data_IF_563454470687
#
_entry.id   IF_563454470687
#
_cell.length_a   1.000
_cell.length_b   1.000
_cell.length_c   1.000
_cell.angle_alpha   90.00
_cell.angle_beta   90.00
_cell.angle_gamma   90.00
#
_symmetry.space_group_name_H-M   'P 1'
#
loop_
_entity.id
_entity.type
_entity.pdbx_description
1 polymer ?
#
# COMPACT_ATOMS: atom_id res chain seq x y z
N UNK A 1 -26.28 15.62 16.69
CA UNK A 1 -25.40 14.87 16.00
C UNK A 1 -25.12 14.19 14.63
N UNK A 2 -23.69 15.02 14.29
CA UNK A 2 -23.03 14.66 13.09
C UNK A 2 -22.17 13.24 13.36
N UNK A 3 -22.92 12.47 12.69
CA UNK A 3 -21.75 11.42 12.21
C UNK A 3 -20.66 12.15 11.06
N UNK A 4 -19.55 12.46 11.02
CA UNK A 4 -18.71 12.20 9.90
C UNK A 4 -18.39 11.15 9.64
N UNK A 5 -19.43 10.95 8.34
CA UNK A 5 -18.65 9.78 7.20
C UNK A 5 -17.42 10.29 7.23
N UNK A 6 -16.63 9.34 7.45
CA UNK A 6 -14.92 9.13 6.43
C UNK A 6 -15.16 9.04 4.98
N UNK A 7 -15.25 9.43 4.10
CA UNK A 7 -14.89 9.18 2.89
C UNK A 7 -14.24 8.73 2.33
N UNK A 8 -14.25 6.93 2.19
CA UNK A 8 -13.10 6.09 1.15
C UNK A 8 -13.10 6.68 -0.11
N UNK A 9 -13.54 7.32 -0.34
CA UNK A 9 -13.56 7.86 -2.30
C UNK A 9 -12.40 8.39 -2.91
N UNK A 10 -11.54 8.59 -1.71
CA UNK A 10 -10.16 9.01 -1.73
C UNK A 10 -8.96 7.58 -2.48
N UNK A 11 -9.55 6.59 -2.33
CA UNK A 11 -8.57 5.36 -3.10
C UNK A 11 -9.35 4.95 -4.22
N UNK A 12 -9.60 5.83 -5.10
CA UNK A 12 -10.15 5.23 -6.46
C UNK A 12 -8.72 4.52 -6.98
N UNK A 13 -8.97 3.35 -7.19
CA UNK A 13 -8.02 2.29 -8.00
C UNK A 13 -8.49 2.15 -9.22
N UNK A 14 -7.82 2.74 -10.01
CA UNK A 14 -7.90 2.57 -11.29
C UNK A 14 -8.11 1.08 -11.86
N UNK A 15 -9.41 0.73 -12.49
CA UNK A 15 -9.98 -0.57 -13.22
C UNK A 15 -9.00 -0.40 -14.77
N UNK A 16 -8.23 -0.88 -14.70
CA UNK A 16 -7.35 -1.51 -16.24
C UNK A 16 -8.21 -1.86 -16.86
N UNK A 17 -8.32 -1.06 -17.84
CA UNK A 17 -8.99 -1.38 -19.08
C UNK A 17 -10.08 -2.14 -19.54
N UNK A 18 -11.32 -1.83 -20.21
CA UNK A 18 -12.17 -2.46 -20.84
C UNK A 18 -11.57 -1.28 -22.22
N UNK A 19 -10.86 -1.71 -23.32
CA UNK A 19 -10.59 -1.50 -24.20
C UNK A 19 -11.68 -1.75 -25.19
N UNK A 20 -12.63 -0.95 -25.33
CA UNK A 20 -13.54 -1.10 -26.66
C UNK A 20 -12.99 -1.12 -27.64
N UNK A 21 -13.00 -2.39 -28.47
CA UNK A 21 -12.79 -2.58 -30.14
C UNK A 21 -13.64 -1.69 -30.74
N UNK A 22 -13.40 -0.61 -31.44
CA UNK A 22 -13.58 -0.15 -32.91
C UNK A 22 -13.40 -0.44 -33.59
N UNK A 23 -13.68 -1.60 -34.77
CA UNK A 23 -12.75 -1.98 -35.83
C UNK A 23 -12.87 -0.76 -36.87
N UNK A 24 -11.83 -0.83 -37.58
CA UNK A 24 -12.07 -1.16 -39.09
C UNK A 24 -10.69 -1.21 -39.72
N UNK A 25 -10.79 -2.30 -40.34
CA UNK A 25 -10.19 -3.00 -42.12
C UNK A 25 -8.96 -2.19 -42.28
N UNK A 26 -7.84 -3.24 -42.58
CA UNK A 26 -7.83 -3.39 -43.89
C UNK A 26 -6.11 -3.18 -44.33
N UNK A 27 -4.86 -3.33 -43.83
CA UNK A 27 -4.12 -4.10 -45.22
C UNK A 27 -2.83 -5.11 -44.95
N UNK A 28 -2.66 -5.88 -45.77
CA UNK A 28 -1.19 -6.56 -45.48
C UNK A 28 -0.29 -6.34 -46.04
N UNK A 29 1.04 -6.88 -45.14
CA UNK A 29 2.19 -6.28 -45.53
C UNK A 29 2.68 -7.54 -44.40
N UNK A 30 3.64 -8.54 -45.27
CA UNK A 30 4.80 -9.21 -45.08
C UNK A 30 5.76 -8.43 -44.51
N UNK A 31 6.32 -9.35 -43.32
CA UNK A 31 7.70 -9.06 -43.25
C UNK A 31 8.37 -8.91 -41.63
N UNK A 32 8.84 -10.45 -41.63
CA UNK A 32 9.98 -10.49 -40.93
C UNK A 32 10.07 -9.77 -39.26
N UNK A 33 10.04 -11.15 -38.59
CA UNK A 33 10.87 -11.33 -37.02
C UNK A 33 10.99 -10.29 -36.11
N UNK A 34 10.10 -10.18 -35.02
CA UNK A 34 10.68 -10.33 -33.79
C UNK A 34 10.39 -11.03 -32.91
N UNK A 35 11.25 -11.83 -32.68
CA UNK A 35 11.40 -12.68 -31.52
C UNK A 35 11.47 -12.12 -29.82
N UNK A 36 10.39 -12.86 -28.89
CA UNK A 36 10.82 -12.13 -27.44
C UNK A 36 9.93 -11.05 -26.93
N UNK A 37 8.55 -11.09 -27.17
CA UNK A 37 7.35 -10.62 -26.34
C UNK A 37 6.70 -11.63 -25.80
N UNK A 38 7.42 -11.90 -24.58
CA UNK A 38 7.13 -13.05 -23.39
C UNK A 38 5.36 -12.30 -22.70
N UNK A 39 4.54 -11.92 -23.43
CA UNK A 39 3.63 -11.43 -22.62
C UNK A 39 3.34 -12.44 -21.16
N UNK A 40 3.66 -11.90 -20.12
CA UNK A 40 3.68 -12.45 -19.26
C UNK A 40 2.70 -12.79 -18.25
N UNK A 41 1.42 -13.78 -18.64
CA UNK A 41 0.72 -14.38 -18.65
C UNK A 41 0.07 -14.15 -16.81
N UNK A 42 -0.74 -12.75 -16.87
CA UNK A 42 -1.80 -12.78 -15.72
C UNK A 42 -1.79 -13.56 -14.47
N UNK A 43 -0.58 -12.89 -13.40
CA UNK A 43 -0.52 -12.56 -11.81
C UNK A 43 -1.63 -11.58 -11.59
N UNK A 44 -2.79 -11.82 -11.25
CA UNK A 44 -3.67 -11.04 -10.26
C UNK A 44 -3.01 -10.03 -9.30
N UNK A 45 -2.93 -8.71 -9.36
CA UNK A 45 -3.10 -7.96 -8.77
C UNK A 45 -2.55 -8.13 -6.74
N UNK A 46 -3.84 -9.07 -6.54
CA UNK A 46 -3.70 -9.30 -5.52
C UNK A 46 -2.07 -10.25 -5.27
N UNK A 47 -1.49 -11.16 -6.54
CA UNK A 47 -0.46 -12.19 -5.66
C UNK A 47 0.75 -11.44 -5.75
N UNK A 48 0.80 -9.92 -6.00
CA UNK A 48 1.96 -9.46 -6.42
C UNK A 48 2.56 -8.43 -5.33
N UNK A 49 3.83 -8.33 -5.17
CA UNK A 49 4.46 -7.52 -3.70
C UNK A 49 5.35 -6.64 -4.73
N UNK A 50 5.50 -5.65 -4.45
CA UNK A 50 6.65 -4.11 -4.61
C UNK A 50 7.48 -4.51 -3.24
N UNK A 51 8.72 -4.35 -3.83
CA UNK A 51 9.55 -3.98 -2.48
C UNK A 51 9.88 -2.47 -2.55
N UNK A 52 9.68 -1.93 -1.10
CA UNK A 52 10.00 -0.21 -0.81
C UNK A 52 10.94 -0.63 -1.00
N UNK A 53 12.37 0.05 -1.25
CA UNK A 53 13.61 0.70 -1.11
C UNK A 53 13.14 2.06 -0.47
N UNK A 54 14.39 1.62 0.68
CA UNK A 54 14.29 2.79 1.91
C UNK A 54 15.92 3.19 1.76
N UNK A 55 16.29 4.70 1.58
CA UNK A 55 15.35 5.62 1.50
C UNK A 55 15.24 5.58 -0.24
N UNK A 56 14.29 6.10 -1.17
CA UNK A 56 13.30 5.84 -2.25
C UNK A 56 11.73 5.79 -2.81
N UNK A 57 11.27 6.03 -3.87
CA UNK A 57 10.25 5.80 -4.49
C UNK A 57 9.74 4.64 -5.08
N UNK A 58 8.60 3.94 -4.73
CA UNK A 58 8.15 3.09 -5.53
C UNK A 58 6.48 3.12 -5.97
N UNK A 59 6.81 2.82 -7.71
CA UNK A 59 5.48 3.34 -8.43
C UNK A 59 4.54 1.95 -7.98
N UNK A 60 3.74 1.76 -8.08
CA UNK A 60 2.91 0.02 -8.18
C UNK A 60 1.24 1.17 -8.63
N UNK A 61 0.71 -0.39 -9.32
CA UNK A 61 -0.99 -0.43 -9.99
C UNK A 61 -1.43 0.30 -8.17
N UNK A 62 -0.93 -0.13 -6.97
CA UNK A 62 -1.19 0.40 -5.96
C UNK A 62 -1.57 1.83 -5.34
N UNK A 63 -0.34 3.01 -6.28
CA UNK A 63 -0.12 4.00 -5.97
C UNK A 63 1.13 4.41 -5.91
N UNK A 64 1.57 5.69 -5.68
CA UNK A 64 3.24 5.85 -5.62
C UNK A 64 3.21 6.03 -4.16
N UNK A 65 4.66 5.32 -3.29
CA UNK A 65 5.20 5.51 -1.94
C UNK A 65 6.64 6.01 -2.41
N UNK A 66 6.47 7.13 -1.45
CA UNK A 66 7.56 7.48 -0.78
C UNK A 66 8.50 7.04 0.44
N UNK A 67 9.43 7.09 0.39
CA UNK A 67 9.81 6.46 2.06
C UNK A 67 11.39 7.40 1.68
N UNK A 68 11.34 7.73 3.20
CA UNK A 68 12.60 8.61 3.72
C UNK A 68 12.91 8.48 4.94
N UNK A 69 14.24 8.91 5.55
CA UNK A 69 14.91 8.10 6.31
C UNK A 69 15.36 9.33 7.59
N UNK A 70 14.66 9.81 8.31
CA UNK A 70 15.70 11.08 9.39
C UNK A 70 16.09 10.17 10.77
N UNK A 71 17.25 10.95 11.33
CA UNK A 71 17.51 10.77 12.42
C UNK A 71 16.26 11.67 13.57
N UNK A 72 16.17 10.94 14.49
CA UNK A 72 14.92 11.43 15.49
C UNK A 72 15.66 12.31 17.05
N UNK A 73 15.00 13.10 16.94
CA UNK A 73 15.46 14.40 18.13
C UNK A 73 15.08 14.71 18.54
N UNK A 74 12.79 14.27 18.53
CA UNK A 74 11.79 14.39 19.80
C UNK A 74 11.43 15.59 18.51
N UNK A 75 11.19 15.77 17.25
CA UNK A 75 10.97 16.61 16.34
C UNK A 75 8.91 16.25 16.70
N UNK A 76 8.18 17.12 16.62
CA UNK A 76 6.99 17.23 16.23
C UNK A 76 6.97 16.24 15.05
N UNK A 77 5.43 15.28 15.27
CA UNK A 77 5.04 14.05 14.14
C UNK A 77 3.72 15.19 13.89
N UNK A 78 3.70 15.34 12.75
CA UNK A 78 2.40 15.63 11.89
C UNK A 78 1.50 14.42 11.78
N UNK A 79 0.40 13.78 12.40
CA UNK A 79 -0.31 12.96 12.05
C UNK A 79 -1.09 13.14 10.51
N UNK A 80 -0.94 12.46 9.63
CA UNK A 80 -1.37 12.77 8.30
C UNK A 80 -2.04 11.31 7.79
N UNK A 81 -3.22 11.26 6.96
CA UNK A 81 -4.30 10.29 6.40
C UNK A 81 -3.09 9.41 5.96
N UNK A 82 -2.29 9.93 4.87
CA UNK A 82 -1.89 9.47 3.52
C UNK A 82 0.28 9.40 4.46
N UNK A 83 0.45 9.85 5.08
CA UNK A 83 1.91 9.93 5.90
C UNK A 83 1.66 9.12 7.12
N UNK A 84 2.88 8.55 6.99
CA UNK A 84 3.12 7.87 8.06
C UNK A 84 4.48 7.50 9.24
N UNK A 85 4.56 8.00 10.00
CA UNK A 85 6.32 8.06 10.59
C UNK A 85 6.04 6.65 11.79
N UNK A 86 6.95 5.90 11.62
CA UNK A 86 7.05 4.53 12.39
C UNK A 86 8.73 4.43 12.75
N UNK A 87 8.97 3.97 13.42
CA UNK A 87 10.47 2.99 14.62
C UNK A 87 10.92 2.48 12.89
N UNK A 88 12.01 2.96 12.46
CA UNK A 88 13.01 2.02 11.47
C UNK A 88 13.73 1.27 11.94
N UNK A 89 14.24 1.33 13.34
CA UNK A 89 14.86 0.49 13.97
C UNK A 89 14.27 -1.20 14.02
N UNK A 90 13.10 -1.01 14.09
CA UNK A 90 12.13 -2.28 14.29
C UNK A 90 11.74 -3.06 13.13
N UNK A 91 12.55 -2.15 12.33
CA UNK A 91 11.63 -2.77 10.56
C UNK A 91 13.48 -3.93 10.62
N UNK A 92 13.26 -5.07 10.86
CA UNK A 92 13.84 -6.02 10.73
C UNK A 92 14.29 -6.35 9.04
N UNK A 93 13.33 -6.64 7.74
CA UNK A 93 12.97 -6.91 6.92
C UNK A 93 12.74 -5.54 5.52
N UNK A 94 12.91 -5.93 4.60
CA UNK A 94 12.17 -4.75 3.72
C UNK A 94 11.16 -4.91 3.66
N UNK A 95 10.11 -4.10 3.47
CA UNK A 95 8.78 -4.26 3.42
C UNK A 95 8.33 -4.15 2.29
N UNK A 96 7.00 -4.73 2.10
CA UNK A 96 6.33 -4.73 0.66
C UNK A 96 5.35 -4.12 0.51
N UNK A 97 4.82 -3.24 -0.12
CA UNK A 97 3.48 -2.87 -1.01
C UNK A 97 2.56 -3.84 -1.22
N UNK A 98 1.65 -4.40 -0.77
CA UNK A 98 0.21 -5.60 -1.49
C UNK A 98 -0.69 -5.39 -0.95
N UNK A 99 -1.59 -5.88 -1.31
CA UNK A 99 -2.73 -6.01 -1.12
C UNK A 99 -3.61 -6.95 0.16
N UNK A 100 -4.27 -7.48 1.12
CA UNK A 100 -4.28 -8.61 1.85
C UNK A 100 -4.19 -9.75 1.30
N UNK A 101 -3.45 -10.98 2.25
CA UNK A 101 -3.66 -12.41 2.36
C UNK A 101 -4.23 -13.08 3.91
N UNK A 102 -4.45 -14.34 3.31
CA UNK A 102 -5.22 -15.35 4.16
C UNK A 102 -3.43 -15.36 5.33
N UNK A 103 -4.31 -14.79 5.97
CA UNK A 103 -3.37 -15.01 7.48
C UNK A 103 -2.59 -13.67 8.17
N UNK A 104 -2.81 -12.55 7.09
CA UNK A 104 -2.07 -11.17 7.74
C UNK A 104 -3.16 -10.74 9.08
N UNK A 105 -1.70 -10.47 10.14
CA UNK A 105 -2.15 -10.09 10.93
C UNK A 105 -1.52 -8.38 11.64
N UNK A 106 -2.14 -7.78 12.63
CA UNK A 106 -1.59 -6.26 13.20
C UNK A 106 -1.18 -7.02 14.28
N UNK A 107 -0.38 -5.65 15.05
CA UNK A 107 0.07 -5.70 16.38
C UNK A 107 -1.23 -4.77 16.73
N UNK A 108 -2.23 -4.71 17.98
CA UNK A 108 -3.06 -3.59 18.16
C UNK A 108 -2.95 -2.53 19.03
N UNK A 109 -1.72 -3.53 20.19
CA UNK A 109 -1.82 -2.48 21.53
C UNK A 109 -0.44 -2.76 21.96
N UNK A 110 0.04 -2.21 22.93
CA UNK A 110 1.74 -1.85 23.38
C UNK A 110 1.96 -2.92 24.15
N UNK A 111 0.86 -3.92 24.72
CA UNK A 111 1.25 -5.23 25.22
C UNK A 111 1.34 -6.42 24.39
N UNK A 112 1.42 -5.78 23.03
CA UNK A 112 1.88 -6.78 21.84
C UNK A 112 1.08 -7.66 21.31
N UNK A 113 -0.59 -7.58 21.39
CA UNK A 113 -1.72 -8.46 21.41
C UNK A 113 -1.70 -8.29 19.72
N UNK A 114 -1.99 -9.41 19.15
CA UNK A 114 -2.10 -9.75 17.58
C UNK A 114 -3.26 -9.59 17.28
N UNK A 115 -4.85 -9.23 16.09
CA UNK A 115 -5.40 -9.30 15.81
C UNK A 115 -5.51 -9.90 14.08
N UNK A 116 -6.22 -10.61 13.44
CA UNK A 116 -6.01 -10.83 12.49
C UNK A 116 -6.66 -9.45 11.43
N UNK A 117 -5.97 -9.12 10.39
CA UNK A 117 -6.02 -7.93 9.44
C UNK A 117 -7.64 -7.92 9.09
N UNK A 118 -8.51 -9.16 9.02
CA UNK A 118 -9.91 -9.08 8.43
C UNK A 118 -10.49 -8.56 9.49
N UNK A 119 -10.51 -8.73 11.31
CA UNK A 119 -11.35 -8.18 12.35
C UNK A 119 -10.48 -6.49 12.73
N UNK A 120 -9.11 -6.29 11.84
CA UNK A 120 -9.14 -4.90 11.83
C UNK A 120 -9.44 -3.96 11.30
N UNK A 121 -10.01 -4.44 10.02
CA UNK A 121 -10.65 -3.61 9.14
C UNK A 121 -11.73 -3.75 8.99
N UNK A 122 -13.03 -4.61 9.84
CA UNK A 122 -14.14 -4.46 10.26
C UNK A 122 -14.07 -3.21 11.37
N UNK A 123 -13.35 -3.19 12.42
CA UNK A 123 -13.52 -2.33 13.56
C UNK A 123 -13.14 -0.97 13.21
N UNK A 124 -12.71 -1.06 11.80
CA UNK A 124 -11.65 0.58 11.26
C UNK A 124 -12.79 0.63 10.49
N UNK A 125 -14.04 -0.01 9.89
CA UNK A 125 -15.73 -0.03 9.34
C UNK A 125 -15.23 0.37 7.86
N UNK A 126 -14.33 -0.67 7.53
CA UNK A 126 -13.91 -0.51 5.86
C UNK A 126 -14.92 -1.28 5.00
N UNK A 127 -15.62 -0.96 4.22
CA UNK A 127 -16.53 -1.97 3.75
C UNK A 127 -15.57 -3.00 2.83
N UNK A 128 -16.85 -4.10 2.77
CA UNK A 128 -16.52 -5.24 2.36
C UNK A 128 -15.07 -4.97 1.05
N UNK A 129 -16.32 -4.55 0.12
CA UNK A 129 -15.81 -4.38 -1.52
C UNK A 129 -14.49 -3.84 -1.46
N UNK A 130 -14.14 -2.82 -0.60
CA UNK A 130 -12.91 -2.05 -0.46
C UNK A 130 -11.52 -3.25 -0.02
N UNK A 131 -11.92 -4.10 1.08
CA UNK A 131 -10.92 -4.80 1.47
C UNK A 131 -9.48 -5.60 0.83
N UNK A 132 -10.39 -5.65 -0.69
CA UNK A 132 -9.29 -6.35 -1.74
C UNK A 132 -8.08 -5.17 -2.08
N UNK A 133 -8.80 -4.13 -2.20
CA UNK A 133 -8.12 -2.99 -2.70
C UNK A 133 -7.13 -2.01 -2.19
N UNK A 134 -7.15 -2.18 -0.70
CA UNK A 134 -6.43 -1.24 -0.14
C UNK A 134 -5.12 -1.75 0.08
N UNK A 135 -4.52 -0.74 -0.28
CA UNK A 135 -3.11 -1.29 -0.02
C UNK A 135 -2.29 -1.47 0.78
N UNK A 136 -1.15 -1.78 1.42
CA UNK A 136 -0.74 -2.61 2.88
C UNK A 136 0.67 -2.76 2.58
N UNK A 137 1.42 -2.03 3.49
CA UNK A 137 2.56 -2.02 3.73
C UNK A 137 3.04 -3.34 4.53
N UNK A 138 3.66 -4.20 4.34
CA UNK A 138 3.22 -5.92 4.93
C UNK A 138 5.13 -5.92 5.26
N UNK A 139 5.40 -6.81 6.13
CA UNK A 139 6.68 -7.77 6.35
C UNK A 139 5.97 -9.17 6.42
N UNK A 140 6.14 -9.85 5.35
CA UNK A 140 5.68 -10.66 5.27
C UNK A 140 4.28 -11.00 5.92
N UNK A 141 3.34 -11.53 6.97
CA UNK A 141 2.29 -11.37 7.04
C UNK A 141 1.87 -10.75 8.26
N UNK A 142 2.52 -10.03 8.45
CA UNK A 142 2.45 -9.02 9.76
C UNK A 142 2.37 -7.31 8.91
N UNK A 143 1.28 -6.99 9.49
CA UNK A 143 1.03 -5.49 8.18
C UNK A 143 1.52 -4.50 9.07
N UNK A 144 2.09 -3.58 8.39
CA UNK A 144 3.05 -2.56 8.90
C UNK A 144 1.78 -1.20 9.24
N UNK A 145 1.19 -1.25 8.06
CA UNK A 145 0.12 -0.08 7.95
C UNK A 145 -0.89 -0.81 6.83
N UNK A 146 -1.43 -0.04 6.97
CA UNK A 146 -3.07 -0.41 6.13
C UNK A 146 -3.04 1.66 6.00
N UNK A 147 -2.79 1.46 4.35
CA UNK A 147 -3.23 3.09 4.05
C UNK A 147 -4.56 3.72 4.24
N UNK A 148 -4.33 4.83 4.53
CA UNK A 148 -5.30 5.50 4.52
C UNK A 148 -5.64 5.09 6.15
N UNK A 149 -5.71 4.18 7.12
CA UNK A 149 -5.99 4.04 8.33
C UNK A 149 -5.09 3.75 9.17
N UNK A 150 -5.07 2.78 10.14
CA UNK A 150 -4.42 2.77 10.93
C UNK A 150 -2.92 1.70 10.92
N UNK A 151 -2.15 2.42 11.64
CA UNK A 151 -1.10 1.56 11.74
C UNK A 151 -0.21 0.73 12.94
N UNK A 152 0.08 -0.93 12.26
CA UNK A 152 0.71 -1.44 13.79
C UNK A 152 1.03 -1.02 14.86
N UNK A 153 1.04 -1.09 16.00
CA UNK A 153 1.36 -0.94 17.35
C UNK A 153 2.97 -0.94 17.35
N UNK A 154 3.68 -1.79 16.82
CA UNK A 154 4.79 -2.24 16.80
C UNK A 154 5.30 -1.30 16.65
N UNK A 155 5.45 -0.29 15.45
CA UNK A 155 6.50 0.42 14.57
C UNK A 155 5.65 1.69 15.15
N UNK A 156 5.16 2.18 15.94
CA UNK A 156 5.06 3.39 16.80
C UNK A 156 6.27 3.57 17.00
N UNK A 157 6.79 5.21 17.25
CA UNK A 157 7.84 6.45 17.53
C UNK A 157 7.85 5.43 19.13
N UNK A 158 8.86 5.39 19.69
CA UNK A 158 8.93 5.94 21.55
C UNK A 158 9.95 6.86 21.85
N UNK A 159 10.31 6.90 22.86
CA UNK A 159 11.58 7.92 23.30
C UNK A 159 12.77 7.14 23.11
N UNK A 160 12.85 5.59 22.77
CA UNK A 160 14.28 5.03 22.13
C UNK A 160 14.20 5.33 21.24
N UNK A 161 13.59 5.54 20.15
CA UNK A 161 13.42 5.58 19.06
C UNK A 161 15.05 6.46 18.32
N UNK A 162 15.40 6.18 17.60
CA UNK A 162 16.58 6.72 17.03
C UNK A 162 16.71 7.38 15.30
N UNK A 163 16.11 6.78 14.91
CA UNK A 163 15.65 6.65 12.89
C UNK A 163 14.30 6.53 12.67
N UNK A 164 13.97 7.64 12.23
CA UNK A 164 12.43 7.38 11.78
C UNK A 164 12.13 6.82 10.13
N UNK A 165 11.59 5.97 9.68
CA UNK A 165 10.73 6.15 8.26
C UNK A 165 9.72 6.78 8.33
N UNK A 166 9.74 7.37 7.48
CA UNK A 166 8.81 8.49 6.87
C UNK A 166 8.02 7.81 5.59
N UNK A 167 6.79 6.92 5.28
CA UNK A 167 6.23 6.54 4.48
C UNK A 167 5.31 7.99 3.49
N UNK A 168 5.23 8.22 2.73
CA UNK A 168 4.11 8.74 1.87
C UNK A 168 3.65 8.18 0.70
N UNK A 169 1.92 8.27 1.21
CA UNK A 169 1.44 7.32 -0.40
C UNK A 169 0.84 8.52 -0.89
N UNK A 170 0.74 8.69 -2.53
CA UNK A 170 0.06 9.25 -3.16
C UNK A 170 -0.54 8.40 -4.33
N UNK A 171 -1.92 8.34 -3.88
CA UNK A 171 -3.12 7.53 -4.74
C UNK A 171 -2.91 8.05 -5.99
N UNK A 172 -3.00 6.74 -6.96
CA UNK A 172 -2.94 6.71 -8.29
C UNK A 172 -3.75 7.75 -8.84
N UNK A 173 -3.76 8.93 -9.49
CA UNK A 173 -5.05 9.79 -10.20
C UNK A 173 -5.39 10.68 -8.95
N UNK A 174 -4.24 11.72 -8.73
CA UNK A 174 -4.00 13.19 -8.55
C UNK A 174 -4.04 14.02 -9.34
N UNK A 175 -4.79 13.77 -10.44
CA UNK A 175 -4.56 15.22 -11.77
C UNK A 175 -5.69 16.01 -10.85
N UNK A 176 -4.69 16.96 -10.51
CA UNK A 176 -5.41 18.54 -10.58
C UNK A 176 -3.86 19.00 -10.85
#
# INVERSE_FOLDING_TARGET
HMEARRDYEGVRLCRYGEEKSAGMIGEKHKGSDIQNGKTVCGKNISDREWKIRIPGTVTSPLGIFSAEIFLYEGQKIEEKKYTKWMDYDKIEKNPYIRTRRTGDYMVINAQGNTKKLNRCMIDEKIPSEYRDSIPLIACGKEIIWMVGSRMNERYKINPQTRKVLVLNYQGGNENE
#
